data_IF_054195762966
#
_entry.id   IF_054195762966
#
_cell.length_a   1.000
_cell.length_b   1.000
_cell.length_c   1.000
_cell.angle_alpha   90.00
_cell.angle_beta   90.00
_cell.angle_gamma   90.00
#
_symmetry.space_group_name_H-M   'P 1'
#
loop_
_entity.id
_entity.type
_entity.pdbx_description
1 polymer ?
#
# COMPACT_ATOMS: atom_id res chain seq x y z
N UNK A 1 -13.11 -1.47 6.28
CA UNK A 1 -11.63 -2.44 6.80
C UNK A 1 -11.38 -3.20 5.92
N UNK A 2 -11.66 -3.21 4.70
CA UNK A 2 -10.95 -4.04 3.81
C UNK A 2 -9.99 -3.01 2.85
N UNK A 3 -9.74 -2.28 2.89
CA UNK A 3 -8.50 -1.61 2.82
C UNK A 3 -7.45 -1.98 3.57
N UNK A 4 -7.31 -1.77 4.94
CA UNK A 4 -6.07 -2.17 5.62
C UNK A 4 -5.85 -3.60 5.38
N UNK A 5 -6.73 -4.19 4.95
CA UNK A 5 -6.54 -6.14 4.77
C UNK A 5 -5.61 -5.95 3.77
N UNK A 6 -6.19 -5.28 2.63
CA UNK A 6 -5.10 -5.78 1.71
C UNK A 6 -3.74 -5.19 1.30
N UNK A 7 -3.90 -3.89 2.12
CA UNK A 7 -2.35 -3.27 2.44
C UNK A 7 -1.43 -4.27 3.20
N UNK A 8 -2.20 -4.71 3.97
CA UNK A 8 -1.19 -5.76 5.15
C UNK A 8 -0.85 -7.33 4.27
N UNK A 9 -1.78 -7.52 3.79
CA UNK A 9 -1.43 -8.61 3.10
C UNK A 9 -0.06 -9.04 2.15
N UNK A 10 -0.58 -7.45 1.22
CA UNK A 10 0.61 -7.46 0.27
C UNK A 10 1.83 -7.26 0.81
N UNK A 11 1.60 -6.65 1.96
CA UNK A 11 3.27 -6.57 2.74
C UNK A 11 4.12 -8.19 3.29
N UNK A 12 2.66 -8.52 4.13
CA UNK A 12 3.41 -9.91 4.05
C UNK A 12 3.74 -11.30 3.67
N UNK A 13 2.95 -10.86 2.02
CA UNK A 13 3.02 -11.78 1.35
C UNK A 13 5.03 -11.76 0.60
N UNK A 14 5.62 -10.54 0.16
CA UNK A 14 7.21 -10.20 0.11
C UNK A 14 7.55 -11.09 1.46
N UNK A 15 7.59 -10.91 2.58
CA UNK A 15 8.38 -11.18 4.21
C UNK A 15 7.98 -12.79 4.10
N UNK A 16 6.74 -13.31 3.39
CA UNK A 16 7.08 -14.66 3.18
C UNK A 16 7.57 -15.36 1.81
N UNK A 17 7.42 -14.78 0.88
CA UNK A 17 8.62 -14.99 -0.51
C UNK A 17 10.06 -15.07 0.14
N UNK A 18 10.71 -13.83 0.69
CA UNK A 18 11.61 -13.93 1.02
C UNK A 18 12.09 -14.66 1.96
N UNK A 19 11.45 -15.30 2.76
CA UNK A 19 12.12 -16.10 3.77
C UNK A 19 11.95 -17.42 3.56
N UNK A 20 10.95 -17.71 2.58
CA UNK A 20 10.90 -19.61 1.92
C UNK A 20 11.93 -19.18 0.36
N UNK A 21 12.48 -18.05 -0.23
CA UNK A 21 13.56 -17.94 -0.83
C UNK A 21 14.77 -18.88 -0.34
N UNK A 22 15.00 -18.05 0.98
CA UNK A 22 16.14 -18.48 1.85
C UNK A 22 16.20 -19.55 2.81
N UNK A 23 15.11 -19.50 2.68
CA UNK A 23 15.00 -21.40 3.29
C UNK A 23 15.07 -22.69 2.64
N UNK A 24 14.82 -22.26 1.16
CA UNK A 24 15.19 -22.98 0.02
C UNK A 24 16.57 -23.22 0.25
N UNK A 25 17.62 -22.09 -0.24
CA UNK A 25 18.72 -21.63 -0.93
C UNK A 25 19.57 -22.19 0.56
N UNK A 26 19.66 -21.87 1.42
CA UNK A 26 19.83 -22.30 2.95
C UNK A 26 19.85 -23.33 3.97
N UNK A 27 18.92 -24.13 3.18
CA UNK A 27 18.20 -25.40 3.54
C UNK A 27 19.04 -26.45 4.04
N UNK A 28 20.25 -26.58 3.63
CA UNK A 28 21.96 -27.12 3.62
C UNK A 28 22.33 -26.61 5.09
N UNK A 29 22.43 -25.46 5.29
CA UNK A 29 23.13 -24.73 6.62
C UNK A 29 21.60 -25.00 7.81
N UNK A 30 20.41 -25.10 7.56
CA UNK A 30 19.59 -24.71 8.55
C UNK A 30 19.35 -26.37 8.54
N UNK A 31 19.45 -26.99 8.01
CA UNK A 31 19.68 -28.91 8.64
C UNK A 31 20.69 -29.14 9.27
N UNK A 32 21.83 -28.17 9.63
CA UNK A 32 22.72 -28.92 10.09
C UNK A 32 22.46 -29.00 11.84
N UNK A 33 23.14 -29.95 12.72
CA UNK A 33 22.28 -29.87 13.55
C UNK A 33 23.74 -29.14 14.44
N UNK A 34 24.94 -28.81 14.19
CA UNK A 34 25.83 -28.51 14.56
C UNK A 34 25.73 -26.88 14.97
N UNK A 35 24.70 -25.89 14.47
CA UNK A 35 24.84 -24.78 13.81
C UNK A 35 23.56 -24.35 14.49
N UNK A 36 22.83 -23.97 15.52
CA UNK A 36 21.24 -24.25 15.67
C UNK A 36 21.00 -22.60 15.73
N UNK A 37 21.80 -21.79 15.25
CA UNK A 37 21.84 -20.37 15.40
C UNK A 37 21.03 -20.42 14.14
N UNK A 38 20.95 -21.39 13.00
CA UNK A 38 20.11 -20.96 11.41
C UNK A 38 19.28 -21.67 11.71
N UNK A 39 18.10 -21.30 12.74
CA UNK A 39 16.39 -21.94 12.94
C UNK A 39 15.59 -20.73 11.74
N UNK A 40 14.72 -21.68 11.56
CA UNK A 40 13.80 -20.95 10.90
C UNK A 40 13.19 -19.05 11.45
N UNK A 41 13.47 -19.21 12.54
CA UNK A 41 12.74 -18.31 13.36
C UNK A 41 13.60 -17.11 13.13
N UNK A 42 15.04 -17.48 12.79
CA UNK A 42 16.59 -16.78 13.12
C UNK A 42 16.12 -15.98 11.46
N UNK A 43 15.80 -16.81 10.58
CA UNK A 43 15.61 -15.93 8.90
C UNK A 43 14.36 -15.49 8.75
N UNK A 44 13.27 -15.63 9.45
CA UNK A 44 11.98 -15.05 9.61
C UNK A 44 12.47 -13.60 10.50
N UNK A 45 13.07 -13.50 11.31
CA UNK A 45 14.11 -12.58 11.94
C UNK A 45 14.74 -11.02 11.15
N UNK A 46 15.31 -11.91 10.38
CA UNK A 46 16.39 -11.20 9.65
C UNK A 46 15.66 -10.67 8.30
N UNK A 47 14.94 -11.59 7.63
CA UNK A 47 14.23 -11.07 6.68
C UNK A 47 13.22 -9.81 7.09
N UNK A 48 12.93 -9.95 7.85
CA UNK A 48 11.39 -9.17 8.24
C UNK A 48 12.05 -7.24 8.85
N UNK A 49 13.76 -7.86 9.60
CA UNK A 49 14.29 -7.07 9.59
C UNK A 49 14.63 -5.92 8.71
N UNK A 50 15.24 -7.22 7.51
CA UNK A 50 15.62 -6.19 5.98
C UNK A 50 14.82 -5.06 5.78
N UNK A 51 13.63 -6.21 5.80
CA UNK A 51 11.90 -5.82 4.63
C UNK A 51 11.61 -4.63 5.98
N UNK A 52 11.60 -4.35 6.92
CA UNK A 52 11.30 -2.99 8.21
C UNK A 52 12.47 -2.01 7.70
N UNK A 53 13.39 -2.50 7.32
CA UNK A 53 15.26 -1.59 7.37
C UNK A 53 15.72 -1.41 8.50
N UNK A 54 15.10 -1.82 9.60
CA UNK A 54 15.35 -2.11 11.27
C UNK A 54 17.10 -2.30 11.26
N UNK A 55 17.84 -2.99 10.08
CA UNK A 55 19.15 -3.34 10.67
C UNK A 55 19.20 -4.56 12.03
N UNK A 56 18.59 -5.20 12.28
CA UNK A 56 18.89 -5.94 13.27
C UNK A 56 18.93 -7.21 13.09
N UNK A 57 20.10 -7.67 13.53
CA UNK A 57 19.84 -9.35 13.73
C UNK A 57 20.41 -10.18 14.73
N UNK A 58 19.97 -11.31 14.47
CA UNK A 58 20.25 -12.53 15.85
C UNK A 58 21.81 -12.70 15.99
N UNK A 59 22.66 -12.30 15.05
CA UNK A 59 24.06 -12.49 14.94
C UNK A 59 24.17 -13.96 14.37
N UNK A 60 25.45 -14.23 13.80
CA UNK A 60 25.85 -15.76 13.41
C UNK A 60 26.99 -16.14 14.60
N UNK A 61 26.77 -17.77 14.14
CA UNK A 61 27.70 -18.26 15.26
C UNK A 61 28.93 -18.29 15.45
N UNK A 62 29.64 -17.36 14.17
CA UNK A 62 31.05 -16.79 14.14
C UNK A 62 31.32 -15.29 13.62
N UNK A 63 31.22 -14.39 14.75
CA UNK A 63 32.10 -13.00 14.74
C UNK A 63 30.62 -12.42 15.10
N UNK A 64 31.36 -10.54 14.95
CA UNK A 64 30.47 -9.90 15.17
C UNK A 64 29.82 -9.20 13.96
N UNK A 65 29.17 -10.61 13.18
CA UNK A 65 28.61 -10.37 11.72
C UNK A 65 26.72 -10.46 11.93
N UNK A 66 26.16 -9.73 10.67
CA UNK A 66 24.66 -9.90 11.18
C UNK A 66 24.81 -11.46 10.19
N UNK A 67 23.67 -12.56 10.48
CA UNK A 67 22.98 -13.38 9.99
C UNK A 67 23.46 -13.90 8.84
N UNK A 68 22.60 -12.79 8.08
CA UNK A 68 23.12 -12.36 6.76
C UNK A 68 24.57 -12.80 5.96
N UNK A 69 25.36 -12.25 6.86
CA UNK A 69 26.51 -12.16 6.77
C UNK A 69 27.42 -13.71 6.10
N UNK A 70 26.63 -14.75 6.71
CA UNK A 70 26.91 -16.08 6.59
C UNK A 70 26.20 -16.85 5.67
N UNK A 71 25.21 -16.41 5.01
CA UNK A 71 24.23 -16.72 3.85
C UNK A 71 25.40 -16.94 2.69
N UNK A 72 24.43 -17.30 2.20
CA UNK A 72 25.12 -17.74 0.05
C UNK A 72 24.75 -16.30 -0.40
N UNK A 73 25.34 -16.32 -1.82
CA UNK A 73 25.34 -14.98 -2.61
C UNK A 73 23.72 -14.68 -3.03
N UNK A 74 23.16 -15.91 -3.29
CA UNK A 74 21.98 -16.10 -3.34
C UNK A 74 20.83 -15.23 -2.38
N UNK A 75 20.97 -15.45 -1.01
CA UNK A 75 20.12 -14.98 -0.38
C UNK A 75 20.50 -13.88 0.20
N UNK A 76 21.83 -13.03 -0.07
CA UNK A 76 22.38 -11.88 -0.12
C UNK A 76 21.33 -11.16 -0.64
N UNK A 77 21.42 -11.95 -2.14
CA UNK A 77 20.77 -10.77 -3.43
C UNK A 77 18.86 -11.05 -2.79
N UNK A 78 18.49 -12.03 -2.27
CA UNK A 78 17.05 -11.65 -1.63
C UNK A 78 17.19 -10.73 -0.42
N UNK A 79 18.06 -10.74 0.68
CA UNK A 79 17.78 -9.42 1.68
C UNK A 79 18.20 -8.16 0.54
N UNK A 80 18.51 -8.16 0.25
CA UNK A 80 18.98 -6.63 -1.02
C UNK A 80 17.75 -6.21 -1.41
N UNK A 81 16.61 -7.39 -2.04
CA UNK A 81 15.39 -7.53 -2.78
C UNK A 81 14.72 -6.63 -1.46
N UNK A 82 14.57 -7.89 -0.43
CA UNK A 82 13.53 -7.17 0.39
C UNK A 82 14.02 -5.46 1.42
N UNK A 83 15.13 -5.22 1.45
CA UNK A 83 15.35 -4.00 1.89
C UNK A 83 14.96 -2.94 0.78
N UNK A 84 14.87 -3.43 -0.26
CA UNK A 84 14.76 -2.02 -1.69
C UNK A 84 12.86 -2.23 -1.59
N UNK A 85 12.53 -3.61 -1.52
CA UNK A 85 10.90 -3.18 -1.16
C UNK A 85 10.64 -2.47 -0.12
N UNK A 86 11.18 -3.11 1.08
CA UNK A 86 11.02 -2.13 2.35
C UNK A 86 11.10 -0.42 2.01
N UNK A 87 11.78 0.06 1.54
CA UNK A 87 11.28 1.21 0.92
C UNK A 87 10.41 1.42 0.01
N UNK A 88 9.98 0.90 -0.77
CA UNK A 88 9.41 1.27 -1.78
C UNK A 88 7.36 0.92 -1.44
N UNK A 89 7.44 0.65 -0.01
CA UNK A 89 6.07 0.17 0.59
C UNK A 89 4.72 0.96 0.26
N UNK A 90 5.63 2.47 -0.04
CA UNK A 90 4.57 3.79 -0.05
C UNK A 90 4.28 4.35 -1.73
N UNK A 91 5.09 3.79 -2.45
CA UNK A 91 5.02 4.89 -3.69
C UNK A 91 4.22 4.47 -4.65
N UNK A 92 3.60 3.01 -5.22
CA UNK A 92 2.65 3.02 -5.69
C UNK A 92 1.51 3.00 -5.35
N UNK A 93 0.74 3.19 -4.28
CA UNK A 93 -0.86 3.54 -3.59
C UNK A 93 -0.44 5.20 -3.92
N UNK A 94 0.66 5.99 -3.40
CA UNK A 94 0.56 7.43 -3.18
C UNK A 94 0.30 7.93 -4.86
N UNK A 95 0.72 7.35 -5.67
CA UNK A 95 0.73 7.52 -7.58
C UNK A 95 -0.43 7.98 -7.42
N UNK A 96 -1.25 6.17 -7.40
CA UNK A 96 -2.41 6.23 -8.24
C UNK A 96 -4.09 7.34 -7.27
N UNK A 97 -3.50 7.36 -5.88
CA UNK A 97 -4.30 8.39 -5.31
C UNK A 97 -4.62 9.77 -5.69
N UNK A 98 -3.22 10.27 -6.22
CA UNK A 98 -2.97 11.42 -7.22
C UNK A 98 -3.06 11.58 -8.14
N UNK A 99 -3.73 10.75 -8.68
CA UNK A 99 -3.76 10.69 -10.24
C UNK A 99 -5.36 10.87 -9.97
N UNK A 100 -6.26 10.24 -8.65
CA UNK A 100 -7.70 10.62 -8.91
C UNK A 100 -7.81 11.85 -9.02
N UNK A 101 -7.62 12.45 -9.63
CA UNK A 101 -8.18 14.30 -10.25
C UNK A 101 -9.57 13.68 -10.03
N UNK A 102 -10.61 14.49 -8.87
CA UNK A 102 -11.67 14.53 -8.95
C UNK A 102 -12.42 15.91 -9.98
N UNK A 103 -12.21 15.43 -11.86
CA UNK A 103 -12.51 15.93 -12.48
C UNK A 103 -13.89 15.76 -12.78
N UNK A 104 -14.90 17.00 -12.67
CA UNK A 104 -15.88 17.03 -13.29
C UNK A 104 -17.04 15.89 -13.62
N UNK A 105 -17.64 15.47 -12.63
CA UNK A 105 -19.29 15.10 -12.27
C UNK A 105 -19.58 16.18 -12.90
N UNK A 106 -19.54 17.00 -14.21
CA UNK A 106 -20.06 18.04 -14.69
C UNK A 106 -20.74 17.09 -16.00
N UNK A 107 -21.77 16.86 -16.72
CA UNK A 107 -22.32 16.88 -17.98
C UNK A 107 -22.61 14.81 -17.94
N UNK A 108 -23.63 14.76 -16.88
CA UNK A 108 -24.21 13.39 -17.77
C UNK A 108 -25.65 13.32 -16.83
N UNK A 109 -26.00 14.48 -16.37
CA UNK A 109 -27.77 14.31 -16.06
C UNK A 109 -28.41 14.94 -17.40
N UNK A 110 -28.05 14.66 -18.85
CA UNK A 110 -29.39 15.68 -19.44
C UNK A 110 -29.31 14.88 -20.64
N UNK A 111 -29.77 13.80 -20.39
CA UNK A 111 -30.61 12.40 -21.24
C UNK A 111 -31.66 11.53 -20.65
N UNK A 112 -32.00 11.57 -19.89
CA UNK A 112 -33.54 10.47 -19.10
C UNK A 112 -34.02 11.49 -18.22
N UNK A 113 -35.17 11.91 -18.42
CA UNK A 113 -36.79 12.26 -17.62
C UNK A 113 -37.23 13.98 -18.33
N UNK A 114 -38.09 13.77 -19.36
CA UNK A 114 -39.28 14.78 -19.70
C UNK A 114 -40.37 14.96 -18.13
N UNK A 115 -40.26 15.85 -18.54
CA UNK A 115 -42.12 16.17 -17.82
C UNK A 115 -42.48 15.80 -16.32
N UNK A 116 -42.05 17.06 -15.35
CA UNK A 116 -43.47 18.03 -14.83
C UNK A 116 -43.50 19.36 -14.24
N UNK A 117 -43.63 20.36 -14.27
CA UNK A 117 -43.58 21.21 -13.90
C UNK A 117 -45.28 21.77 -13.54
N UNK A 118 -44.66 21.28 -11.84
CA UNK A 118 -46.15 21.95 -10.98
C UNK A 118 -46.02 23.30 -11.08
N UNK A 119 -46.65 24.38 -11.67
CA UNK A 119 -46.55 25.59 -11.12
C UNK A 119 -47.56 25.89 -10.02
N UNK A 120 -47.13 26.19 -8.93
CA UNK A 120 -48.00 26.92 -7.87
C UNK A 120 -46.89 27.22 -6.87
N UNK A 121 -47.06 28.87 -6.31
CA UNK A 121 -46.53 29.38 -5.24
C UNK A 121 -44.93 30.36 -5.53
N UNK A 122 -45.73 31.28 -6.76
CA UNK A 122 -45.31 32.71 -6.46
C UNK A 122 -45.81 33.67 -5.82
N UNK A 123 -44.98 34.12 -4.01
CA UNK A 123 -45.73 34.29 -3.63
C UNK A 123 -46.28 35.83 -4.03
N UNK A 124 -47.42 36.23 -4.34
CA UNK A 124 -48.12 38.00 -4.60
C UNK A 124 -47.69 39.20 -3.68
N UNK A 125 -46.29 39.68 -4.01
CA UNK A 125 -45.75 40.86 -3.14
C UNK A 125 -46.07 42.19 -4.03
N UNK A 126 -47.26 42.64 -3.98
CA UNK A 126 -47.76 43.70 -3.74
C UNK A 126 -46.89 45.21 -5.02
N UNK A 127 -47.26 45.89 -5.25
CA UNK A 127 -47.47 47.37 -5.35
C UNK A 127 -45.74 48.06 -6.36
N UNK A 128 -45.72 48.81 -7.28
CA UNK A 128 -46.56 49.78 -7.42
C UNK A 128 -46.16 50.77 -9.25
N UNK A 129 -47.51 51.25 -9.51
CA UNK A 129 -46.56 53.01 -9.56
C UNK A 129 -46.68 53.09 -11.19
N UNK A 130 -47.29 53.78 -12.16
CA UNK A 130 -46.95 54.63 -12.66
C UNK A 130 -47.34 54.51 -14.27
N UNK A 131 -48.34 54.84 -14.81
CA UNK A 131 -48.65 55.68 -16.55
C UNK A 131 -49.24 56.45 -16.46
N UNK A 132 -48.54 57.54 -17.42
CA UNK A 132 -49.33 58.75 -17.39
C UNK A 132 -50.10 58.37 -18.19
N UNK A 133 -51.16 59.72 -18.70
CA UNK A 133 -51.31 60.78 -20.05
C UNK A 133 -51.32 60.25 -21.40
N UNK A 134 -51.76 59.87 -22.84
CA UNK A 134 -52.70 60.82 -22.80
C UNK A 134 -53.38 60.69 -24.37
N UNK A 135 -54.37 61.38 -25.20
CA UNK A 135 -55.24 62.93 -25.14
C UNK A 135 -56.65 63.04 -25.14
#
# INVERSE_FOLDING_TARGET
>A
MVHVRNQLTFDLWYIFLGTFLICIAESTLIMDVAEPTFSIFAVLFEVTSAYANVGLSLGGPSGLVSMSGHYTIFSKVVICAMMIRGRHRGLPYALDRAITLPSEHTLSDESSSAEQIPKSLSLGRTQSSGARSAP
#
